data_IF_201028442750
#
_entry.id   IF_201028442750
#
_cell.length_a   1.000
_cell.length_b   1.000
_cell.length_c   1.000
_cell.angle_alpha   90.00
_cell.angle_beta   90.00
_cell.angle_gamma   90.00
#
_symmetry.space_group_name_H-M   'P 1'
#
loop_
_entity.id
_entity.type
_entity.pdbx_description
1 polymer ?
#
# COMPACT_ATOMS: atom_id res chain seq x y z
N UNK A 1 24.00 8.97 14.73
CA UNK A 1 23.54 8.04 13.88
C UNK A 1 24.65 7.17 13.21
N UNK A 2 24.56 5.97 13.06
CA UNK A 2 25.63 5.10 12.00
C UNK A 2 24.04 4.91 10.49
N UNK A 3 25.36 5.28 9.38
CA UNK A 3 24.29 5.39 8.14
C UNK A 3 23.79 4.25 7.84
N UNK A 4 22.87 4.41 7.95
CA UNK A 4 22.67 2.75 6.74
C UNK A 4 23.18 2.52 5.64
N UNK A 5 23.01 1.07 5.31
CA UNK A 5 23.78 0.89 4.37
C UNK A 5 23.61 1.18 2.87
N UNK A 6 22.10 1.38 2.57
CA UNK A 6 21.59 1.90 1.51
C UNK A 6 21.98 3.59 1.30
N UNK A 7 22.02 4.47 2.65
CA UNK A 7 22.55 5.13 2.10
C UNK A 7 24.26 5.32 1.79
N UNK A 8 24.94 4.68 1.64
CA UNK A 8 26.01 4.61 0.86
C UNK A 8 26.02 4.10 -0.86
N UNK A 9 25.19 3.65 -0.82
CA UNK A 9 25.22 3.13 -2.41
C UNK A 9 25.45 4.24 -3.31
N UNK A 10 24.83 6.11 -2.61
CA UNK A 10 24.74 7.11 -3.86
C UNK A 10 25.74 8.28 -2.62
N UNK A 11 26.99 9.15 -3.39
CA UNK A 11 27.33 10.28 -3.47
C UNK A 11 26.63 11.55 -3.61
N UNK A 12 25.99 11.47 -4.57
CA UNK A 12 24.91 12.83 -5.00
C UNK A 12 23.44 13.10 -5.07
N UNK A 13 22.94 12.12 -3.96
CA UNK A 13 21.52 12.37 -3.56
C UNK A 13 20.73 12.73 -2.66
N UNK A 14 21.35 13.74 -2.19
CA UNK A 14 20.61 14.63 -1.03
C UNK A 14 19.92 15.10 -0.87
N UNK A 15 18.59 15.48 -2.11
CA UNK A 15 17.87 16.23 -1.82
C UNK A 15 16.09 16.20 -2.61
N UNK A 16 16.04 14.95 -2.62
CA UNK A 16 14.74 14.97 -2.30
C UNK A 16 14.28 13.49 -1.74
N UNK A 17 12.88 14.35 -0.56
CA UNK A 17 12.34 13.40 0.02
C UNK A 17 11.27 11.92 -0.35
N UNK A 18 11.32 11.63 -1.31
CA UNK A 18 10.98 10.70 -2.38
C UNK A 18 11.87 10.00 -3.03
N UNK A 19 13.24 9.93 -2.68
CA UNK A 19 14.38 9.03 -3.33
C UNK A 19 14.71 7.75 -2.33
N UNK A 20 14.41 8.09 -1.38
CA UNK A 20 15.18 6.91 0.09
C UNK A 20 14.22 5.49 -0.17
N UNK A 21 13.40 5.48 -0.89
CA UNK A 21 12.96 4.39 -0.94
C UNK A 21 12.73 3.62 -2.44
N UNK A 22 13.72 4.36 -3.49
CA UNK A 22 14.20 3.97 -4.58
C UNK A 22 15.30 2.98 -4.13
N UNK A 23 15.97 4.19 -3.23
CA UNK A 23 17.46 3.45 -2.97
C UNK A 23 17.68 2.23 -1.98
N UNK A 24 16.37 2.13 -1.17
CA UNK A 24 16.15 0.82 -0.79
C UNK A 24 15.65 0.17 -1.42
N UNK A 25 14.26 0.03 -2.68
CA UNK A 25 14.08 -1.06 -3.47
C UNK A 25 16.00 -1.41 -4.24
N UNK A 26 16.63 -0.89 -4.87
CA UNK A 26 17.85 -0.91 -5.41
C UNK A 26 18.39 -1.56 -4.96
N UNK A 27 18.77 -1.65 -3.20
CA UNK A 27 19.56 -2.44 -1.76
C UNK A 27 18.89 -3.51 -1.83
N UNK A 28 17.72 -3.45 -1.72
CA UNK A 28 16.84 -4.74 -1.40
C UNK A 28 16.89 -6.22 -2.60
N UNK A 29 16.60 -4.93 -3.46
CA UNK A 29 16.83 -6.37 -4.83
C UNK A 29 18.13 -6.43 -4.85
N UNK A 30 19.46 -5.96 -4.64
CA UNK A 30 20.68 -6.51 -4.61
C UNK A 30 20.94 -7.62 -3.96
N UNK A 31 20.38 -7.07 -2.11
CA UNK A 31 20.61 -8.49 -1.15
C UNK A 31 20.05 -9.91 -1.73
N UNK A 32 18.94 -9.29 -2.38
CA UNK A 32 18.09 -10.98 -2.93
C UNK A 32 18.73 -11.65 -3.93
N UNK A 33 19.78 -10.82 -4.48
CA UNK A 33 20.24 -11.46 -5.95
C UNK A 33 21.31 -11.96 -5.40
N UNK A 34 22.46 -11.56 -4.49
CA UNK A 34 23.93 -11.59 -4.24
C UNK A 34 23.59 -12.33 -2.75
N UNK A 35 23.11 -12.11 -2.29
CA UNK A 35 23.20 -12.79 -0.66
C UNK A 35 21.81 -12.90 -0.13
N UNK A 36 21.26 -13.89 -0.69
CA UNK A 36 18.97 -14.31 -0.70
C UNK A 36 19.13 -15.23 0.88
N UNK A 37 20.40 -15.57 1.61
CA UNK A 37 19.96 -16.20 2.55
C UNK A 37 20.30 -15.55 3.78
N UNK A 38 20.89 -14.25 3.34
CA UNK A 38 21.09 -13.34 4.43
C UNK A 38 19.95 -12.19 4.59
N UNK A 39 19.16 -12.66 3.82
CA UNK A 39 17.87 -11.03 3.71
C UNK A 39 17.10 -11.04 4.56
N UNK A 40 16.61 -11.75 5.53
CA UNK A 40 16.21 -11.78 6.42
C UNK A 40 16.81 -10.80 7.48
N UNK A 41 18.00 -11.47 7.77
CA UNK A 41 18.85 -10.65 8.85
C UNK A 41 19.17 -9.59 8.67
N UNK A 42 19.55 -8.99 7.34
CA UNK A 42 19.80 -7.85 6.69
C UNK A 42 18.79 -6.59 7.35
N UNK A 43 17.47 -7.25 6.40
CA UNK A 43 15.94 -6.89 6.61
C UNK A 43 16.06 -6.38 8.46
N UNK A 44 16.46 -7.35 9.23
CA UNK A 44 16.19 -7.19 10.96
C UNK A 44 17.69 -6.09 11.14
N UNK A 45 18.61 -6.20 10.95
CA UNK A 45 19.81 -5.14 10.82
C UNK A 45 19.37 -3.69 10.34
N UNK A 46 18.91 -3.53 9.28
CA UNK A 46 18.27 -2.35 8.55
C UNK A 46 17.35 -1.63 9.89
N UNK A 47 16.24 -2.04 10.66
CA UNK A 47 15.18 -2.06 11.64
C UNK A 47 14.08 -2.25 10.28
N UNK A 48 13.93 -2.93 9.66
CA UNK A 48 13.16 -2.88 8.44
C UNK A 48 12.19 -4.47 8.67
N UNK A 49 10.64 -4.42 8.24
CA UNK A 49 9.42 -5.36 8.49
C UNK A 49 10.12 -6.72 7.45
N UNK A 50 10.19 -7.06 8.04
CA UNK A 50 10.67 -8.68 6.64
C UNK A 50 9.22 -8.03 5.56
N UNK A 51 8.38 -8.29 5.56
CA UNK A 51 7.58 -8.12 4.43
C UNK A 51 7.63 -6.81 3.85
N UNK A 52 7.75 -5.55 3.97
CA UNK A 52 8.71 -3.89 3.33
C UNK A 52 9.74 -4.53 2.94
N UNK A 53 10.56 -5.48 3.27
CA UNK A 53 11.36 -5.69 2.75
C UNK A 53 11.44 -6.29 1.40
N UNK A 54 10.54 -7.03 1.41
CA UNK A 54 10.17 -8.08 0.25
C UNK A 54 9.78 -6.78 -1.05
N UNK A 55 8.49 -5.94 -0.42
CA UNK A 55 8.42 -5.17 -1.34
C UNK A 55 9.01 -3.84 -1.56
N UNK A 56 10.31 -3.80 -1.26
CA UNK A 56 10.93 -2.57 -1.94
C UNK A 56 12.17 -3.71 -3.22
N UNK A 57 12.55 -5.12 -2.75
CA UNK A 57 12.84 -5.82 -3.65
C UNK A 57 11.76 -6.16 -4.56
N UNK A 58 10.76 -6.12 -4.55
CA UNK A 58 10.03 -6.47 -5.60
C UNK A 58 9.86 -5.55 -6.47
N UNK A 59 9.70 -4.00 -6.00
CA UNK A 59 9.77 -2.61 -6.75
C UNK A 59 11.54 -2.79 -7.38
N UNK A 60 12.53 -3.01 -6.95
CA UNK A 60 13.81 -2.49 -7.40
C UNK A 60 13.92 -3.90 -9.11
N UNK A 61 13.42 -5.02 -8.74
CA UNK A 61 13.12 -6.04 -9.72
C UNK A 61 12.54 -5.29 -10.51
N UNK A 62 11.16 -5.11 -10.71
CA UNK A 62 10.02 -4.24 -11.43
C UNK A 62 10.29 -3.36 -12.29
N UNK A 63 11.32 -2.36 -11.60
CA UNK A 63 11.31 -1.05 -12.04
C UNK A 63 13.23 -1.20 -12.80
N UNK A 64 13.79 -1.97 -12.26
CA UNK A 64 15.26 -1.82 -12.35
C UNK A 64 15.74 -2.45 -14.01
N UNK A 65 14.63 -2.82 -14.83
CA UNK A 65 14.97 -3.01 -16.17
C UNK A 65 13.98 -2.13 -17.41
N UNK A 66 13.53 -1.11 -16.29
CA UNK A 66 12.40 -0.50 -17.39
C UNK A 66 13.15 0.70 -17.24
N UNK A 67 13.02 1.77 -18.46
CA UNK A 67 13.64 2.65 -18.57
C UNK A 67 12.26 3.96 -18.29
N UNK A 68 12.28 3.66 -16.67
CA UNK A 68 11.32 4.87 -16.51
C UNK A 68 12.24 5.95 -15.29
N UNK A 69 11.64 7.23 -15.89
CA UNK A 69 11.85 7.98 -15.09
C UNK A 69 11.95 8.34 -13.58
N UNK A 70 12.97 8.46 -12.44
CA UNK A 70 12.96 8.09 -11.28
C UNK A 70 12.21 8.85 -10.35
N UNK A 71 12.24 10.37 -11.03
CA UNK A 71 11.29 11.38 -10.11
C UNK A 71 9.99 10.80 -10.76
N UNK A 72 9.05 10.45 -11.29
CA UNK A 72 8.20 9.75 -11.90
C UNK A 72 7.70 8.72 -10.79
N UNK A 73 8.34 7.89 -10.68
CA UNK A 73 8.34 7.06 -9.52
C UNK A 73 8.49 7.65 -8.20
N UNK A 74 9.25 8.56 -7.55
CA UNK A 74 9.41 9.53 -6.45
C UNK A 74 8.35 9.96 -6.12
N UNK A 75 7.14 10.66 -7.64
CA UNK A 75 5.98 11.36 -7.12
C UNK A 75 4.96 10.57 -7.02
N UNK A 76 4.77 8.93 -7.84
CA UNK A 76 3.85 8.26 -7.69
C UNK A 76 3.85 7.46 -6.03
N UNK A 77 5.13 7.23 -5.07
CA UNK A 77 5.58 7.23 -4.01
C UNK A 77 5.55 5.41 -4.42
N UNK A 78 5.97 5.00 -3.12
CA UNK A 78 6.24 3.40 -2.81
C UNK A 78 4.96 2.43 -3.06
N UNK A 79 4.11 3.01 -2.17
CA UNK A 79 2.83 2.54 -2.09
C UNK A 79 2.35 1.93 -3.75
N UNK A 80 2.09 3.05 -4.58
CA UNK A 80 1.61 2.82 -5.70
C UNK A 80 2.22 2.12 -6.58
N UNK A 81 3.94 2.08 -6.60
CA UNK A 81 4.99 1.50 -7.09
C UNK A 81 4.99 0.11 -6.43
N UNK A 82 4.51 -0.11 -5.49
CA UNK A 82 4.35 -1.51 -4.96
C UNK A 82 3.40 -2.42 -5.53
N UNK A 83 2.14 -1.56 -5.44
CA UNK A 83 0.91 -1.91 -6.26
C UNK A 83 1.12 -2.40 -8.02
N UNK A 84 1.47 -1.78 -8.37
CA UNK A 84 1.63 -1.90 -9.89
C UNK A 84 3.26 -2.69 -10.52
N UNK A 85 4.03 -2.75 -9.63
CA UNK A 85 5.35 -3.65 -9.21
C UNK A 85 4.92 -5.78 -10.40
N UNK A 86 3.62 -6.10 -9.49
CA UNK A 86 3.11 -6.97 -10.00
C UNK A 86 2.96 -7.14 -10.99
N UNK A 87 2.28 -6.29 -12.30
CA UNK A 87 1.58 -6.24 -13.05
C UNK A 87 2.42 -5.43 -14.64
N UNK A 88 3.76 -4.74 -14.00
CA UNK A 88 4.03 -4.07 -14.56
C UNK A 88 5.08 -4.74 -15.65
N UNK A 89 5.32 -4.35 -17.14
CA UNK A 89 6.07 -4.92 -17.95
C UNK A 89 6.10 -4.02 -19.29
N UNK A 90 7.46 -3.96 -20.18
CA UNK A 90 7.81 -3.15 -20.86
C UNK A 90 6.03 -2.63 -22.06
N UNK A 91 5.29 -3.65 -21.90
CA UNK A 91 3.87 -3.18 -22.73
C UNK A 91 3.10 -2.76 -21.85
N UNK A 92 3.11 -2.44 -20.81
CA UNK A 92 2.17 -2.30 -19.45
C UNK A 92 2.57 -0.49 -19.06
N UNK A 93 3.83 -0.77 -19.04
CA UNK A 93 4.74 0.51 -18.33
C UNK A 93 4.00 1.56 -18.46
N UNK A 94 4.20 2.46 -19.72
CA UNK A 94 2.91 3.78 -19.51
C UNK A 94 2.02 4.13 -19.15
N UNK A 95 1.03 3.22 -19.73
CA UNK A 95 -0.38 2.72 -18.88
C UNK A 95 -0.98 2.81 -16.98
N UNK A 96 0.03 2.03 -17.02
CA UNK A 96 0.34 1.82 -15.42
C UNK A 96 0.62 3.07 -14.55
N UNK A 97 1.54 3.63 -14.63
CA UNK A 97 2.18 4.52 -14.40
C UNK A 97 1.46 6.05 -14.55
N UNK A 98 0.53 5.82 -15.68
CA UNK A 98 -0.61 7.47 -15.92
C UNK A 98 -1.53 6.90 -15.37
N UNK A 99 -2.05 5.59 -15.04
CA UNK A 99 -3.07 5.26 -14.11
C UNK A 99 -2.61 5.61 -12.46
N UNK A 100 -1.71 5.14 -12.22
CA UNK A 100 -1.30 5.47 -10.89
C UNK A 100 -0.93 6.83 -10.68
N UNK A 101 -0.55 7.82 -12.06
CA UNK A 101 -0.70 8.95 -11.01
C UNK A 101 -1.56 9.75 -11.00
N UNK A 102 -2.65 9.21 -11.99
CA UNK A 102 -4.21 9.73 -11.61
C UNK A 102 -5.00 9.18 -10.53
N UNK A 103 -4.72 7.89 -9.98
CA UNK A 103 -5.63 7.31 -9.17
C UNK A 103 -5.46 7.37 -7.74
N UNK A 104 -6.08 7.50 -6.70
CA UNK A 104 -5.50 6.87 -5.37
C UNK A 104 -4.92 5.44 -5.24
N UNK A 105 -4.09 5.07 -4.09
CA UNK A 105 -3.45 3.68 -4.01
C UNK A 105 -5.33 2.53 -3.81
N UNK A 106 -5.82 3.44 -3.23
CA UNK A 106 -7.06 2.69 -3.26
C UNK A 106 -7.67 2.18 -4.88
N UNK A 107 -8.00 3.30 -5.68
CA UNK A 107 -8.67 2.84 -6.59
C UNK A 107 -7.32 2.50 -7.08
N UNK A 108 -6.27 2.72 -7.38
CA UNK A 108 -5.15 1.85 -8.22
C UNK A 108 -5.53 0.49 -8.17
N UNK A 109 -5.15 -0.03 -6.48
CA UNK A 109 -5.37 -1.47 -5.91
C UNK A 109 -6.31 -2.04 -6.86
N UNK A 110 -7.86 -1.70 -7.20
CA UNK A 110 -9.01 -1.93 -7.77
C UNK A 110 -8.96 -2.47 -9.13
N UNK A 111 -8.14 -1.10 -9.68
CA UNK A 111 -8.09 -1.07 -11.17
C UNK A 111 -6.86 -2.11 -11.86
N UNK A 112 -5.99 -2.15 -11.22
CA UNK A 112 -4.78 -3.19 -11.58
C UNK A 112 -5.50 -4.92 -11.11
N UNK A 113 -6.80 -4.61 -10.52
CA UNK A 113 -7.28 -5.64 -10.53
C UNK A 113 -8.69 -6.02 -11.25
N UNK A 114 -8.97 -5.26 -12.40
CA UNK A 114 -9.76 -4.77 -13.30
C UNK A 114 -11.54 -4.80 -12.78
N UNK A 115 -11.29 -4.13 -11.60
CA UNK A 115 -12.13 -3.93 -10.63
C UNK A 115 -12.50 -2.16 -11.25
N UNK A 116 -13.56 -1.81 -11.28
CA UNK A 116 -14.08 -0.34 -11.31
C UNK A 116 -14.42 0.36 -9.98
N UNK A 117 -13.52 1.65 -9.72
CA UNK A 117 -13.39 2.43 -8.56
C UNK A 117 -14.98 3.20 -8.68
N UNK A 118 -15.96 3.04 -7.82
CA UNK A 118 -17.63 3.71 -7.77
C UNK A 118 -16.94 5.47 -6.87
N UNK A 119 -17.38 6.37 -8.11
CA UNK A 119 -16.94 7.65 -7.77
C UNK A 119 -17.47 8.10 -6.58
N UNK A 120 -17.08 8.77 -5.92
CA UNK A 120 -17.99 9.09 -4.76
C UNK A 120 -17.79 8.61 -3.25
N UNK A 121 -16.98 7.22 -3.31
CA UNK A 121 -16.42 6.41 -2.23
C UNK A 121 -15.82 6.83 -0.78
N UNK A 122 -16.11 6.79 -0.07
CA UNK A 122 -14.96 7.47 0.90
C UNK A 122 -14.56 6.26 1.60
N UNK A 123 -13.40 6.22 2.10
CA UNK A 123 -12.66 5.18 2.75
C UNK A 123 -12.35 5.81 4.17
N UNK A 124 -12.89 4.86 5.18
CA UNK A 124 -13.16 5.44 6.78
C UNK A 124 -11.65 4.30 7.23
N UNK A 125 -10.91 4.82 7.61
CA UNK A 125 -10.39 4.25 9.06
C UNK A 125 -10.58 4.72 10.41
N UNK A 126 -10.29 3.29 11.54
CA UNK A 126 -11.45 3.81 12.83
C UNK A 126 -10.36 2.88 13.60
N UNK A 127 -9.51 3.49 14.29
CA UNK A 127 -9.10 3.38 15.65
C UNK A 127 -9.85 3.16 16.84
N UNK A 128 -10.17 1.70 16.57
CA UNK A 128 -11.11 1.79 17.88
C UNK A 128 -10.51 0.84 19.07
N UNK A 129 -10.85 1.15 20.37
CA UNK A 129 -10.04 0.50 21.73
C UNK A 129 -11.09 -0.60 21.94
N UNK A 130 -10.51 -1.73 22.46
CA UNK A 130 -10.84 -3.18 22.76
C UNK A 130 -12.59 -2.84 23.41
N UNK A 131 -12.81 -2.44 23.85
CA UNK A 131 -13.98 -2.05 23.94
C UNK A 131 -15.26 -1.54 23.03
N UNK A 132 -14.77 -0.38 22.60
CA UNK A 132 -15.25 -0.03 21.24
C UNK A 132 -15.49 -1.45 19.86
N UNK A 133 -14.19 -2.17 19.67
CA UNK A 133 -14.55 -2.96 18.99
C UNK A 133 -15.61 -4.21 19.66
N UNK A 134 -15.17 -4.29 20.20
CA UNK A 134 -16.57 -5.72 20.69
C UNK A 134 -17.77 -5.15 20.40
N UNK A 135 -18.13 -3.23 20.88
CA UNK A 135 -19.59 -2.94 20.18
C UNK A 135 -19.79 -3.42 19.02
N UNK A 136 -18.87 -2.45 18.10
CA UNK A 136 -18.64 -2.41 16.96
C UNK A 136 -18.82 -4.15 16.06
N UNK A 137 -18.37 -5.21 16.52
CA UNK A 137 -18.17 -6.63 15.97
C UNK A 137 -19.51 -7.32 16.18
N UNK A 138 -20.32 -6.53 17.43
CA UNK A 138 -21.46 -7.30 17.90
C UNK A 138 -22.77 -6.74 17.02
N UNK A 139 -22.42 -5.53 16.65
CA UNK A 139 -23.69 -4.76 15.22
C UNK A 139 -23.33 -5.27 14.23
N UNK A 140 -22.07 -5.45 13.85
CA UNK A 140 -21.94 -6.22 12.41
C UNK A 140 -22.72 -7.83 12.06
N UNK A 141 -22.14 -8.32 13.56
CA UNK A 141 -22.89 -9.18 13.11
C UNK A 141 -24.51 -9.44 13.67
N UNK A 142 -24.79 -8.80 14.10
CA UNK A 142 -26.32 -8.18 14.48
C UNK A 142 -27.15 -7.92 13.21
N UNK A 143 -26.83 -7.65 11.90
CA UNK A 143 -26.92 -6.34 10.89
C UNK A 143 -26.45 -7.31 9.51
N UNK A 144 -26.12 -9.01 9.60
CA UNK A 144 -25.76 -9.75 8.82
C UNK A 144 -24.00 -9.75 8.27
N UNK A 145 -23.34 -8.99 8.68
CA UNK A 145 -22.09 -9.21 8.71
C UNK A 145 -21.44 -11.09 9.55
N UNK A 146 -20.47 -11.54 8.88
CA UNK A 146 -19.98 -12.57 9.72
C UNK A 146 -18.57 -12.60 10.08
N UNK A 147 -17.82 -13.89 10.81
CA UNK A 147 -16.66 -13.96 11.26
C UNK A 147 -15.94 -14.56 10.23
N UNK A 148 -14.72 -14.65 9.77
CA UNK A 148 -13.55 -14.99 9.41
C UNK A 148 -12.47 -15.21 9.40
N UNK A 149 -11.75 -16.09 10.18
CA UNK A 149 -10.56 -16.07 11.25
C UNK A 149 -11.00 -15.50 12.18
N UNK A 150 -9.68 -14.36 12.10
CA UNK A 150 -9.38 -13.62 13.42
C UNK A 150 -10.18 -11.78 13.31
N UNK A 151 -11.41 -12.13 11.88
CA UNK A 151 -11.96 -11.22 11.37
C UNK A 151 -13.22 -10.80 11.04
N UNK A 152 -14.03 -9.86 10.88
CA UNK A 152 -15.11 -9.51 10.17
C UNK A 152 -15.61 -9.36 8.73
N UNK A 153 -16.11 -9.90 7.71
CA UNK A 153 -16.59 -10.07 6.66
C UNK A 153 -17.81 -8.79 6.25
N UNK A 154 -18.57 -8.78 5.12
CA UNK A 154 -19.51 -7.81 5.29
C UNK A 154 -19.65 -6.60 5.69
N UNK A 155 -18.43 -6.20 5.94
CA UNK A 155 -18.75 -4.78 7.42
C UNK A 155 -19.27 -3.86 6.93
N UNK A 156 -18.91 -3.03 5.75
CA UNK A 156 -19.80 -2.33 5.32
C UNK A 156 -21.52 -2.19 4.82
N UNK A 157 -21.47 -3.46 4.27
CA UNK A 157 -23.32 -3.89 3.73
C UNK A 157 -23.72 -3.80 5.59
N UNK A 158 -23.40 -4.63 6.39
CA UNK A 158 -24.04 -4.70 7.79
C UNK A 158 -23.64 -3.61 8.71
N UNK A 159 -22.61 -2.40 8.52
CA UNK A 159 -22.37 -1.24 8.99
C UNK A 159 -23.71 -0.15 8.12
N UNK A 160 -23.79 -0.45 7.81
CA UNK A 160 -24.95 0.37 6.33
C UNK A 160 -26.22 0.11 6.94
N UNK A 161 -26.63 -0.93 6.68
CA UNK A 161 -27.78 -1.70 7.42
C UNK A 161 -27.99 -1.53 9.18
N UNK A 162 -27.25 -1.13 9.69
CA UNK A 162 -27.26 -0.61 11.11
C UNK A 162 -27.52 0.75 11.44
N UNK A 163 -26.46 1.59 10.58
CA UNK A 163 -26.87 2.73 10.20
C UNK A 163 -28.74 3.48 10.13
N UNK A 164 -28.87 2.92 8.54
CA UNK A 164 -30.45 3.08 8.85
C UNK A 164 -31.30 2.66 9.15
N UNK A 165 -31.28 2.33 9.92
CA UNK A 165 -31.99 2.31 11.20
C UNK A 165 -32.23 3.27 12.75
N UNK A 166 -30.92 4.14 12.37
CA UNK A 166 -31.05 5.32 13.30
C UNK A 166 -32.12 6.38 12.89
N UNK A 167 -32.77 6.83 13.66
CA UNK A 167 -33.92 8.10 13.01
C UNK A 167 -33.19 9.07 12.64
N UNK A 168 -33.73 9.68 11.57
CA UNK A 168 -33.28 10.70 10.68
C UNK A 168 -32.77 11.85 11.38
N UNK A 169 -31.60 11.97 11.87
CA UNK A 169 -30.77 13.63 11.99
C UNK A 169 -31.34 14.55 10.90
N UNK A 170 -31.89 15.25 10.98
CA UNK A 170 -32.16 16.12 10.01
C UNK A 170 -30.69 16.73 9.11
N UNK A 171 -30.38 16.20 8.23
CA UNK A 171 -29.02 16.42 7.33
C UNK A 171 -29.44 18.00 7.28
N UNK A 172 -28.39 18.83 6.98
CA UNK A 172 -28.45 19.72 7.11
C UNK A 172 -28.97 19.89 5.40
N UNK A 173 -29.12 20.48 4.64
CA UNK A 173 -29.35 20.35 3.30
C UNK A 173 -27.54 20.77 2.67
N UNK A 174 -27.51 19.94 1.25
CA UNK A 174 -25.87 19.65 0.92
C UNK A 174 -25.56 21.13 -0.53
#
# INVERSE_FOLDING_TARGET
MKKKPWQQLDKYYTDLIGDEFLMKARYFRKVQVETPEQFDSIAKHCEVERRTAYYWAEIGRAFGDLEVDEKRLSRIGWTKAQIIAKHINQDSCEELLTIAENSSAHDLALLVRGEKPVKGTRVITLYLKARQYKIFSQVILAHGGSKSGNGLVNKEAALTAALSKLPSAQLPPQ
#
